data_IF_742224551046
#
_entry.id   IF_742224551046
#
_cell.length_a   1.000
_cell.length_b   1.000
_cell.length_c   1.000
_cell.angle_alpha   90.00
_cell.angle_beta   90.00
_cell.angle_gamma   90.00
#
_symmetry.space_group_name_H-M   'P 1'
#
loop_
_entity.id
_entity.type
_entity.pdbx_description
1 polymer ?
#
# COMPACT_ATOMS: atom_id res chain seq x y z
N UNK A 1 -16.77 -26.50 3.55
CA UNK A 1 -17.07 -25.56 3.02
C UNK A 1 -17.28 -25.04 1.37
N UNK A 2 -18.24 -24.40 0.88
CA UNK A 2 -19.04 -24.26 0.08
C UNK A 2 -17.66 -23.20 -0.82
N UNK A 3 -17.19 -23.59 -1.92
CA UNK A 3 -16.55 -22.65 -2.28
C UNK A 3 -17.16 -22.00 -3.13
N UNK A 4 -17.43 -20.53 -2.79
CA UNK A 4 -18.01 -19.38 -3.52
C UNK A 4 -17.11 -18.89 -4.63
N UNK A 5 -18.44 -19.80 -5.38
CA UNK A 5 -17.46 -19.40 -7.13
C UNK A 5 -17.45 -17.82 -7.29
N UNK A 6 -16.43 -17.05 -7.24
CA UNK A 6 -16.30 -15.58 -7.61
C UNK A 6 -16.20 -15.69 -8.83
N UNK A 7 -16.46 -14.87 -9.64
CA UNK A 7 -17.02 -14.19 -10.82
C UNK A 7 -16.20 -13.34 -11.50
N UNK A 8 -15.72 -13.38 -12.37
CA UNK A 8 -14.70 -12.59 -12.82
C UNK A 8 -15.20 -11.92 -13.76
N UNK A 9 -15.30 -10.14 -13.06
CA UNK A 9 -16.18 -9.34 -13.52
C UNK A 9 -15.06 -8.09 -14.42
N UNK A 10 -15.46 -7.62 -15.49
CA UNK A 10 -14.27 -6.80 -16.38
C UNK A 10 -15.23 -5.56 -16.63
N UNK A 11 -13.82 -4.15 -16.15
CA UNK A 11 -14.58 -3.08 -16.07
C UNK A 11 -13.34 -2.53 -16.81
N UNK A 12 -13.77 -0.81 -17.25
CA UNK A 12 -12.07 -0.19 -18.26
C UNK A 12 -12.52 1.52 -16.96
N UNK A 13 -11.15 2.00 -16.66
CA UNK A 13 -10.61 3.35 -16.39
C UNK A 13 -9.95 3.00 -16.90
N UNK A 14 -9.82 5.17 -16.84
CA UNK A 14 -8.86 5.79 -17.58
C UNK A 14 -7.94 5.82 -17.12
N UNK A 15 -7.38 5.40 -16.09
CA UNK A 15 -6.05 4.73 -15.47
C UNK A 15 -6.29 4.66 -13.73
N UNK A 16 -4.80 4.39 -12.81
CA UNK A 16 -4.78 3.83 -11.56
C UNK A 16 -5.78 4.86 -10.87
N UNK A 17 -5.38 6.09 -10.87
CA UNK A 17 -5.76 7.29 -9.89
C UNK A 17 -7.11 7.23 -9.75
N UNK A 18 -8.16 7.08 -11.20
CA UNK A 18 -9.53 7.26 -11.44
C UNK A 18 -9.95 6.40 -10.24
N UNK A 19 -9.36 4.93 -10.32
CA UNK A 19 -10.30 3.91 -9.53
C UNK A 19 -10.16 4.06 -7.73
N UNK A 20 -8.80 4.54 -7.50
CA UNK A 20 -8.86 5.37 -6.45
C UNK A 20 -9.48 5.86 -5.49
N UNK A 21 -9.91 6.85 -6.43
CA UNK A 21 -10.85 8.13 -6.02
C UNK A 21 -12.47 7.79 -6.57
N UNK A 22 -12.39 6.73 -7.21
CA UNK A 22 -13.87 6.36 -7.27
C UNK A 22 -14.27 5.20 -6.09
N UNK A 23 -13.32 4.41 -5.27
CA UNK A 23 -13.26 3.96 -4.37
C UNK A 23 -13.28 5.07 -2.98
N UNK A 24 -12.60 5.89 -2.63
CA UNK A 24 -12.95 6.90 -1.83
C UNK A 24 -14.32 7.64 -2.00
N UNK A 25 -14.68 8.04 -3.46
CA UNK A 25 -16.12 8.27 -3.63
C UNK A 25 -17.40 7.62 -2.85
N UNK A 26 -16.76 5.91 -2.98
CA UNK A 26 -17.91 5.29 -2.90
C UNK A 26 -17.68 4.85 -1.32
N UNK A 27 -16.70 5.12 -0.77
CA UNK A 27 -16.57 4.89 1.05
C UNK A 27 -17.52 5.73 1.38
N UNK A 28 -17.53 7.13 0.62
CA UNK A 28 -18.14 8.36 1.45
C UNK A 28 -19.58 8.04 1.39
N UNK A 29 -19.97 7.46 -0.03
CA UNK A 29 -21.59 7.36 -0.10
C UNK A 29 -22.15 6.09 1.14
N UNK A 30 -20.85 5.01 1.24
CA UNK A 30 -21.51 4.18 2.00
C UNK A 30 -21.93 4.66 3.61
N UNK A 31 -20.64 5.86 4.25
CA UNK A 31 -20.55 5.83 5.30
C UNK A 31 -21.39 7.27 5.77
N UNK A 32 -22.40 7.97 4.46
CA UNK A 32 -22.88 8.95 4.21
C UNK A 32 -22.08 10.29 4.81
N UNK A 33 -21.10 10.21 4.58
CA UNK A 33 -20.08 11.75 4.88
C UNK A 33 -19.95 12.27 3.01
N UNK A 34 -19.94 13.65 3.53
CA UNK A 34 -19.57 14.88 2.19
C UNK A 34 -18.33 14.35 1.13
N UNK A 35 -18.61 13.71 0.01
CA UNK A 35 -17.32 13.71 -0.77
C UNK A 35 -16.86 15.03 -1.19
N UNK A 36 -15.60 15.22 -0.53
CA UNK A 36 -14.61 17.30 -0.44
C UNK A 36 -13.92 16.38 -1.79
N UNK A 37 -14.47 17.36 -2.99
CA UNK A 37 -13.87 17.46 -4.67
C UNK A 37 -14.06 18.33 -5.02
N UNK A 38 -13.22 19.53 -5.94
CA UNK A 38 -13.67 20.20 -6.50
C UNK A 38 -13.92 19.55 -8.34
N UNK A 39 -13.19 18.11 -8.39
CA UNK A 39 -13.43 17.54 -9.77
C UNK A 39 -14.53 17.03 -9.75
N UNK A 40 -14.98 16.85 -10.79
CA UNK A 40 -16.14 15.70 -11.13
C UNK A 40 -15.75 14.07 -11.34
N UNK A 41 -16.10 13.60 -10.50
CA UNK A 41 -15.42 12.17 -10.49
C UNK A 41 -16.81 11.14 -11.00
N UNK A 42 -16.78 10.01 -11.86
CA UNK A 42 -17.68 8.81 -12.10
C UNK A 42 -17.88 8.21 -10.67
N UNK A 43 -19.16 7.16 -10.42
CA UNK A 43 -19.02 6.47 -9.26
C UNK A 43 -18.48 5.51 -9.80
N UNK A 44 -18.59 4.24 -8.46
CA UNK A 44 -17.73 2.70 -9.12
C UNK A 44 -18.62 2.04 -9.36
N UNK A 45 -18.98 1.51 -10.45
CA UNK A 45 -20.24 0.40 -11.12
C UNK A 45 -21.25 -0.11 -9.83
N UNK A 46 -21.95 0.26 -10.17
CA UNK A 46 -23.45 -0.55 -8.74
C UNK A 46 -23.09 -1.70 -8.57
N UNK A 47 -22.58 -2.99 -9.30
CA UNK A 47 -21.94 -4.12 -8.85
C UNK A 47 -20.59 -4.13 -7.92
N UNK A 48 -20.11 -3.15 -7.90
CA UNK A 48 -19.30 -3.08 -7.17
C UNK A 48 -19.35 -2.19 -5.69
N UNK A 49 -20.21 -1.27 -5.87
CA UNK A 49 -20.26 -0.69 -4.58
C UNK A 49 -21.85 -1.43 -3.81
N UNK A 50 -21.96 -2.16 -4.47
CA UNK A 50 -22.95 -2.96 -3.73
C UNK A 50 -22.55 -4.11 -2.96
N UNK A 51 -21.51 -4.96 -3.76
CA UNK A 51 -20.88 -5.70 -3.00
C UNK A 51 -19.76 -5.47 -1.91
N UNK A 52 -18.96 -4.27 -2.22
CA UNK A 52 -18.26 -3.75 -0.88
C UNK A 52 -19.20 -3.67 0.40
N UNK A 53 -20.39 -2.59 -0.36
CA UNK A 53 -21.26 -2.20 1.13
C UNK A 53 -21.95 -3.38 1.82
N UNK A 54 -22.31 -4.50 1.06
CA UNK A 54 -22.35 -5.83 1.53
C UNK A 54 -21.62 -6.77 2.10
N UNK A 55 -19.98 -6.61 2.15
CA UNK A 55 -18.77 -7.12 2.72
C UNK A 55 -18.65 -6.52 3.66
N UNK A 56 -18.00 -4.98 3.61
CA UNK A 56 -17.48 -4.35 4.44
C UNK A 56 -18.00 -2.87 5.09
N UNK A 57 -19.38 -2.57 4.20
CA UNK A 57 -19.87 -1.40 4.92
C UNK A 57 -20.45 -1.07 6.44
N UNK A 58 -20.67 -2.10 6.50
CA UNK A 58 -20.85 -2.30 8.55
C UNK A 58 -19.34 -1.64 9.09
N UNK A 59 -18.05 -2.10 8.92
CA UNK A 59 -16.73 -1.97 9.28
C UNK A 59 -16.59 -0.75 8.89
N UNK A 60 -16.91 0.23 7.86
CA UNK A 60 -16.68 1.45 7.41
C UNK A 60 -17.61 2.84 7.69
N UNK A 61 -18.80 1.56 7.72
CA UNK A 61 -19.77 2.78 8.69
C UNK A 61 -19.55 3.08 9.98
N UNK A 62 -19.09 1.48 10.76
CA UNK A 62 -18.09 1.88 12.45
C UNK A 62 -17.49 3.02 12.38
N UNK A 63 -16.49 3.39 11.42
CA UNK A 63 -14.97 4.34 11.45
C UNK A 63 -15.63 5.34 11.82
N UNK A 64 -16.78 5.95 11.21
CA UNK A 64 -17.47 7.11 11.24
C UNK A 64 -16.43 7.84 10.88
N UNK A 65 -15.92 8.37 9.16
CA UNK A 65 -14.92 8.68 8.81
C UNK A 65 -15.35 9.98 8.08
N UNK A 66 -14.50 10.87 8.04
CA UNK A 66 -14.72 12.42 6.83
C UNK A 66 -13.81 12.23 5.91
N UNK A 67 -14.34 12.95 5.03
CA UNK A 67 -13.31 12.75 3.56
C UNK A 67 -12.42 13.85 3.54
N UNK A 68 -10.78 13.72 3.40
CA UNK A 68 -9.46 14.08 3.19
C UNK A 68 -8.48 14.35 2.11
N UNK A 69 -8.98 13.54 1.44
CA UNK A 69 -8.48 13.61 0.54
C UNK A 69 -7.83 13.88 -0.47
N UNK A 70 -8.91 15.26 -0.81
CA UNK A 70 -8.54 16.43 -1.25
C UNK A 70 -7.64 17.52 -0.68
N UNK A 71 -6.78 17.66 0.35
CA UNK A 71 -5.85 18.10 1.20
C UNK A 71 -4.11 17.94 1.09
N UNK A 72 -4.30 16.34 -0.05
CA UNK A 72 -3.05 16.24 -0.41
C UNK A 72 -2.15 16.06 0.68
N UNK A 73 -2.78 15.29 1.51
CA UNK A 73 -2.17 14.18 3.34
C UNK A 73 -2.10 12.81 2.52
N UNK A 74 -1.49 12.80 3.90
CA UNK A 74 -0.82 10.91 4.38
C UNK A 74 -1.92 10.31 3.93
N UNK A 75 -3.27 10.90 4.54
CA UNK A 75 -4.41 9.95 4.79
C UNK A 75 -5.61 10.04 3.95
N UNK A 76 -6.56 9.83 3.49
CA UNK A 76 -7.51 10.03 2.91
C UNK A 76 -8.98 9.98 3.61
N UNK A 77 -8.70 9.87 4.63
CA UNK A 77 -9.74 10.11 5.53
C UNK A 77 -9.98 10.50 7.09
N UNK A 78 -10.13 10.62 8.26
CA UNK A 78 -10.27 10.84 9.55
C UNK A 78 -11.68 10.48 10.17
N UNK A 79 -11.36 9.79 11.07
CA UNK A 79 -11.96 9.46 12.02
C UNK A 79 -12.36 10.12 13.08
N UNK A 80 -13.71 10.63 13.57
CA UNK A 80 -14.24 11.40 14.86
C UNK A 80 -13.38 11.57 15.75
N UNK A 81 -12.41 10.67 16.42
CA UNK A 81 -11.48 10.78 17.20
C UNK A 81 -10.22 11.82 16.65
N UNK A 82 -10.11 11.68 15.55
CA UNK A 82 -8.21 12.71 14.79
C UNK A 82 -7.83 11.04 14.53
N UNK A 83 -8.10 9.65 14.62
CA UNK A 83 -7.22 8.42 13.79
C UNK A 83 -7.53 8.50 12.46
N UNK A 84 -6.26 8.60 11.66
CA UNK A 84 -5.98 8.99 9.93
C UNK A 84 -6.39 7.53 9.44
N UNK A 85 -6.80 7.71 8.11
CA UNK A 85 -6.97 6.27 7.23
C UNK A 85 -6.82 6.68 6.21
N UNK A 86 -6.09 5.64 5.29
CA UNK A 86 -5.31 5.57 3.87
C UNK A 86 -6.19 4.28 3.39
N UNK A 87 -6.28 4.82 2.49
CA UNK A 87 -7.03 3.44 1.18
C UNK A 87 -6.34 2.99 0.13
N UNK A 88 -5.96 2.07 -0.02
CA UNK A 88 -5.21 1.56 -1.59
C UNK A 88 -5.68 0.36 -2.14
N UNK A 89 -5.50 0.99 -3.45
CA UNK A 89 -6.59 0.02 -4.37
C UNK A 89 -5.44 -0.74 -5.39
N UNK A 90 -5.27 -1.88 -5.47
CA UNK A 90 -4.83 -2.67 -6.33
C UNK A 90 -5.63 -3.25 -7.89
N UNK A 91 -5.81 -2.57 -8.41
CA UNK A 91 -6.37 -2.94 -10.04
C UNK A 91 -5.45 -4.25 -10.68
N UNK A 92 -4.14 -4.95 -10.47
CA UNK A 92 -3.56 -6.11 -10.61
C UNK A 92 -2.10 -6.20 -10.16
N UNK A 93 -1.82 -7.37 -9.50
CA UNK A 93 -0.54 -7.98 -9.13
C UNK A 93 -0.72 -7.66 -7.49
N UNK A 94 0.14 -7.35 -6.74
CA UNK A 94 -0.16 -7.38 -4.97
C UNK A 94 1.02 -5.82 -4.85
N UNK A 95 1.18 -5.08 -5.31
CA UNK A 95 2.26 -4.17 -5.02
C UNK A 95 1.76 -2.80 -4.38
N UNK A 96 1.55 -2.49 -3.23
CA UNK A 96 1.49 -0.90 -2.89
C UNK A 96 2.45 -0.06 -2.34
N UNK A 97 2.60 1.34 -2.51
CA UNK A 97 3.34 2.31 -2.81
C UNK A 97 3.06 3.14 -0.85
N UNK A 98 4.19 3.10 -0.42
CA UNK A 98 4.13 4.08 1.03
C UNK A 98 3.47 5.40 0.47
N UNK A 99 3.43 6.10 1.42
CA UNK A 99 2.36 7.39 0.61
C UNK A 99 3.16 8.76 0.79
N UNK A 100 4.52 8.57 1.89
CA UNK A 100 5.77 9.35 1.82
C UNK A 100 6.23 9.38 1.01
N UNK A 101 7.03 8.25 1.15
CA UNK A 101 9.11 8.08 0.44
C UNK A 101 8.77 7.04 -0.75
N UNK A 102 7.24 6.72 -0.80
CA UNK A 102 7.15 5.13 -1.68
C UNK A 102 6.95 5.51 -2.99
N UNK A 103 6.76 6.94 -3.29
CA UNK A 103 7.02 7.49 -4.79
C UNK A 103 6.94 8.92 -5.19
N UNK A 104 8.20 9.55 -5.13
CA UNK A 104 9.02 10.81 -4.84
C UNK A 104 9.76 11.03 -6.04
N UNK A 105 9.91 12.59 -6.32
CA UNK A 105 11.49 12.79 -7.06
C UNK A 105 12.62 12.34 -5.97
N UNK A 106 13.58 12.27 -6.16
CA UNK A 106 15.09 12.47 -5.54
C UNK A 106 15.23 13.63 -4.50
N UNK A 107 14.54 14.87 -5.30
CA UNK A 107 14.50 16.08 -4.08
C UNK A 107 13.78 15.86 -2.74
N UNK A 108 12.32 15.65 -3.45
CA UNK A 108 11.20 15.56 -2.10
C UNK A 108 12.07 14.25 -1.64
N UNK A 109 12.45 13.18 -1.79
CA UNK A 109 13.47 12.11 -1.10
C UNK A 109 13.98 12.37 -0.17
N UNK A 110 15.30 13.60 -0.88
CA UNK A 110 16.09 14.28 0.33
C UNK A 110 15.74 14.80 1.34
N UNK A 111 14.79 15.84 0.75
CA UNK A 111 13.97 16.84 1.76
C UNK A 111 13.37 16.04 3.38
N UNK A 112 12.77 14.62 2.39
CA UNK A 112 12.08 14.32 3.99
C UNK A 112 12.95 13.08 4.42
N UNK A 113 13.93 12.52 4.04
CA UNK A 113 14.99 11.94 4.56
C UNK A 113 15.89 13.01 5.71
N UNK A 114 15.55 13.97 5.55
CA UNK A 114 17.14 14.86 5.80
C UNK A 114 18.89 14.40 5.42
N UNK A 115 18.60 13.88 3.93
CA UNK A 115 19.68 13.82 3.05
C UNK A 115 19.92 14.54 2.37
N UNK A 116 21.32 14.17 1.40
CA UNK A 116 21.82 15.34 0.28
C UNK A 116 22.34 14.13 -0.78
N UNK A 117 21.98 13.45 -1.35
CA UNK A 117 21.98 12.63 -2.09
C UNK A 117 22.07 13.43 -3.89
N UNK A 118 22.72 13.47 -4.27
CA UNK A 118 23.03 14.67 -5.86
C UNK A 118 22.48 13.48 -6.88
N UNK A 119 22.45 12.14 -7.18
CA UNK A 119 22.36 11.85 -8.10
C UNK A 119 21.95 10.36 -7.57
N UNK A 120 21.64 10.00 -8.75
CA UNK A 120 20.90 8.38 -8.67
C UNK A 120 21.68 7.40 -8.60
N UNK A 121 22.79 7.37 -8.45
CA UNK A 121 24.17 6.45 -8.68
C UNK A 121 24.29 6.11 -7.09
N UNK A 122 24.74 7.68 -6.40
CA UNK A 122 24.37 7.83 -4.82
C UNK A 122 23.40 7.30 -4.54
N UNK A 123 22.26 7.39 -4.90
CA UNK A 123 21.27 6.78 -4.05
C UNK A 123 21.16 5.46 -4.16
N UNK A 124 21.58 4.82 -5.27
CA UNK A 124 21.30 3.38 -5.18
C UNK A 124 22.35 2.71 -4.40
N UNK A 125 23.85 3.02 -3.95
CA UNK A 125 24.66 2.75 -3.23
C UNK A 125 24.23 3.01 -1.62
N UNK A 126 23.51 4.42 -1.34
CA UNK A 126 23.29 4.61 -0.15
C UNK A 126 22.48 3.35 0.04
N UNK A 127 21.07 3.13 -0.73
CA UNK A 127 20.03 2.27 -0.60
C UNK A 127 21.00 0.75 -0.41
N UNK A 128 22.00 0.38 -0.79
CA UNK A 128 22.59 -0.98 -1.01
C UNK A 128 23.12 -0.77 0.34
N UNK A 129 23.81 0.05 1.27
CA UNK A 129 24.93 0.51 2.51
C UNK A 129 23.40 0.57 3.50
N UNK A 130 22.78 0.86 3.54
CA UNK A 130 21.74 1.38 4.54
C UNK A 130 20.23 0.63 4.43
N UNK A 131 20.29 -0.84 3.52
CA UNK A 131 19.15 -1.15 3.23
C UNK A 131 18.05 -1.49 4.44
N UNK A 132 18.59 -1.98 5.68
CA UNK A 132 17.39 -2.61 6.47
C UNK A 132 17.45 -0.91 6.90
N UNK A 133 17.93 -0.07 7.26
CA UNK A 133 17.29 1.15 8.01
C UNK A 133 16.42 2.06 6.58
N UNK A 134 16.38 2.17 5.37
CA UNK A 134 15.83 2.37 4.40
C UNK A 134 14.65 1.38 4.38
N UNK A 135 14.42 -0.08 4.66
CA UNK A 135 13.01 -0.73 4.53
C UNK A 135 12.27 -0.40 5.55
N UNK A 136 12.80 -0.17 6.97
CA UNK A 136 11.85 0.41 7.98
C UNK A 136 11.33 1.98 7.56
N UNK A 137 11.92 2.44 7.16
CA UNK A 137 11.51 3.69 6.69
C UNK A 137 10.28 3.90 5.85
N UNK A 138 10.45 2.78 4.89
CA UNK A 138 9.42 2.81 3.87
C UNK A 138 8.31 2.35 4.40
N UNK A 139 8.39 0.93 5.50
CA UNK A 139 7.64 0.64 5.90
C UNK A 139 6.59 1.40 7.11
N UNK A 140 7.38 2.77 7.83
CA UNK A 140 6.82 3.59 8.65
C UNK A 140 5.90 4.49 7.70
N UNK A 141 6.30 4.92 6.55
CA UNK A 141 5.53 5.29 5.20
C UNK A 141 4.40 4.70 4.81
N UNK A 142 4.69 3.58 4.60
CA UNK A 142 3.09 2.99 4.67
C UNK A 142 2.29 2.69 5.56
N UNK A 143 2.63 2.20 6.54
CA UNK A 143 1.77 2.24 8.16
C UNK A 143 1.47 3.44 9.01
N UNK A 144 1.97 4.63 7.92
CA UNK A 144 1.62 6.31 8.35
C UNK A 144 0.11 6.63 8.83
N UNK A 145 -1.13 5.70 8.75
CA UNK A 145 -2.50 6.17 9.15
C UNK A 145 -2.42 5.17 10.20
N UNK A 146 -3.43 5.57 10.77
CA UNK A 146 -3.83 4.43 12.24
C UNK A 146 -4.95 3.34 11.48
N UNK A 147 -5.48 3.16 10.28
CA UNK A 147 -6.09 2.60 9.65
C UNK A 147 -5.64 2.57 8.24
N UNK A 148 -5.30 1.47 7.71
CA UNK A 148 -5.32 0.78 5.91
C UNK A 148 -6.21 0.14 5.30
N UNK A 149 -6.87 0.33 4.44
CA UNK A 149 -7.74 -0.33 3.91
C UNK A 149 -6.79 -0.83 2.39
N UNK A 150 -7.03 -1.88 2.21
CA UNK A 150 -6.51 -2.17 0.78
C UNK A 150 -7.63 -2.95 0.07
N UNK A 151 -8.20 -2.52 -0.82
CA UNK A 151 -9.08 -3.18 -2.24
C UNK A 151 -8.12 -3.77 -3.06
N UNK A 152 -8.10 -5.63 -3.06
CA UNK A 152 -7.37 -6.11 -3.85
C UNK A 152 -8.71 -6.39 -4.69
N UNK A 153 -8.96 -5.60 -5.60
CA UNK A 153 -10.46 -6.10 -6.76
C UNK A 153 -10.18 -7.85 -7.54
N UNK A 154 -8.85 -7.72 -8.04
CA UNK A 154 -8.75 -9.05 -8.55
C UNK A 154 -8.80 -10.39 -8.21
N UNK A 155 -8.55 -10.01 -6.93
CA UNK A 155 -8.35 -11.34 -5.92
C UNK A 155 -9.76 -11.48 -5.13
N UNK A 156 -10.83 -10.18 -5.33
CA UNK A 156 -11.55 -9.94 -4.22
C UNK A 156 -11.97 -10.11 -2.93
N UNK A 157 -10.32 -9.23 -2.68
CA UNK A 157 -10.23 -9.53 -1.05
C UNK A 157 -9.69 -7.74 -0.57
N UNK A 158 -10.92 -7.35 0.63
CA UNK A 158 -10.16 -6.37 1.55
C UNK A 158 -9.42 -6.80 2.40
N UNK A 159 -8.34 -6.06 2.48
CA UNK A 159 -7.72 -6.12 3.92
C UNK A 159 -7.93 -4.96 4.79
N UNK A 160 -8.32 -5.05 6.11
CA UNK A 160 -8.18 -3.69 7.06
C UNK A 160 -6.80 -3.72 8.17
N UNK A 161 -6.33 -3.20 7.62
CA UNK A 161 -4.74 -3.22 8.78
C UNK A 161 -4.85 -2.37 10.02
N UNK A 162 -5.08 -1.89 10.80
CA UNK A 162 -5.35 -1.13 12.41
C UNK A 162 -4.07 -1.30 12.63
N UNK A 163 -3.54 0.27 13.29
CA UNK A 163 -2.16 0.35 14.10
C UNK A 163 -3.11 -0.36 15.83
N UNK A 164 -2.23 -0.60 16.19
CA UNK A 164 -2.00 -1.40 17.94
C UNK A 164 -1.51 -0.44 18.59
N UNK A 165 -0.21 0.17 17.85
CA UNK A 165 0.52 1.08 18.74
C UNK A 165 1.42 1.93 18.02
N UNK A 166 2.05 3.07 17.84
CA UNK A 166 2.82 3.77 17.11
C UNK A 166 4.08 3.74 16.31
N UNK A 167 4.53 2.81 17.22
CA UNK A 167 5.72 1.97 17.28
C UNK A 167 5.55 0.67 15.95
N UNK A 168 6.08 0.79 14.97
CA UNK A 168 5.91 -0.40 13.73
C UNK A 168 7.42 -1.13 14.44
N UNK A 169 7.14 -2.34 15.05
CA UNK A 169 8.54 -3.14 15.03
C UNK A 169 8.75 -4.55 14.58
N UNK A 170 10.17 -4.44 13.87
CA UNK A 170 10.15 -5.80 13.37
C UNK A 170 10.75 -6.94 14.00
N UNK A 171 10.09 -8.12 14.04
CA UNK A 171 10.86 -9.13 15.10
C UNK A 171 11.58 -9.82 13.62
N UNK A 172 12.83 -9.95 14.35
CA UNK A 172 13.46 -11.60 13.69
C UNK A 172 13.79 -12.65 14.80
N UNK A 173 12.89 -13.61 14.20
CA UNK A 173 13.18 -14.82 15.50
C UNK A 173 14.34 -15.50 15.28
N UNK A 174 15.21 -15.20 14.35
CA UNK A 174 16.71 -16.30 13.68
C UNK A 174 17.66 -15.10 13.58
N UNK A 175 17.73 -14.02 13.40
CA UNK A 175 19.00 -13.13 13.15
C UNK A 175 19.15 -12.06 14.24
N UNK A 176 20.32 -12.06 14.62
CA UNK A 176 20.57 -11.09 15.68
C UNK A 176 20.79 -9.29 15.08
N UNK A 177 20.96 -9.53 13.83
CA UNK A 177 20.83 -8.12 12.89
C UNK A 177 20.07 -8.06 12.13
N UNK A 178 19.26 -6.84 12.25
CA UNK A 178 18.38 -6.52 11.29
C UNK A 178 19.08 -6.60 9.76
N UNK A 179 20.65 -6.38 9.24
CA UNK A 179 21.15 -6.29 8.21
C UNK A 179 20.96 -8.16 7.39
N UNK A 180 20.89 -9.00 8.59
CA UNK A 180 21.27 -10.03 7.64
C UNK A 180 19.37 -10.49 7.04
N UNK A 181 18.43 -9.60 7.64
CA UNK A 181 17.30 -10.64 7.23
C UNK A 181 16.73 -9.87 5.58
N UNK A 182 17.49 -8.94 4.83
CA UNK A 182 17.15 -8.46 4.13
C UNK A 182 18.34 -8.24 3.07
N UNK A 183 17.86 -9.12 1.35
CA UNK A 183 18.60 -8.91 0.41
C UNK A 183 18.61 -8.17 -0.40
N UNK A 184 18.86 -7.98 -1.64
CA UNK A 184 18.57 -7.13 -2.79
C UNK A 184 18.91 -8.45 -4.05
N UNK A 185 17.90 -8.41 -5.15
CA UNK A 185 18.37 -9.06 -6.32
C UNK A 185 19.70 -8.82 -6.96
N UNK A 186 20.21 -7.70 -6.93
CA UNK A 186 21.35 -6.89 -7.86
C UNK A 186 21.77 -6.17 -6.78
N UNK A 187 22.99 -6.14 -7.48
CA UNK A 187 24.49 -5.07 -6.46
C UNK A 187 24.46 -3.98 -7.44
N UNK A 188 24.82 -2.67 -7.07
CA UNK A 188 25.33 -1.62 -7.59
C UNK A 188 25.72 -1.87 -9.45
N UNK A 189 26.19 -2.80 -9.60
CA UNK A 189 26.47 -3.24 -11.51
C UNK A 189 25.64 -3.47 -12.08
N UNK A 190 24.77 -4.73 -11.54
CA UNK A 190 23.86 -5.14 -12.23
C UNK A 190 22.70 -4.24 -12.20
N UNK A 191 22.42 -3.24 -11.54
CA UNK A 191 20.91 -2.72 -10.84
C UNK A 191 21.17 -1.44 -11.93
N UNK A 192 19.92 -1.53 -12.95
CA UNK A 192 19.67 -0.84 -13.90
C UNK A 192 18.31 0.30 -13.40
N UNK A 193 17.31 0.06 -13.68
CA UNK A 193 15.88 0.39 -13.19
C UNK A 193 16.00 0.05 -12.32
N UNK A 194 15.21 -1.32 -11.94
CA UNK A 194 14.84 -1.79 -10.40
C UNK A 194 15.43 -3.08 -10.05
N UNK A 195 15.32 -2.94 -8.83
CA UNK A 195 16.28 -3.80 -7.69
C UNK A 195 14.78 -4.22 -6.75
N UNK A 196 14.78 -5.53 -6.34
CA UNK A 196 14.13 -6.27 -5.78
C UNK A 196 14.64 -7.01 -4.35
N UNK A 197 13.91 -6.31 -3.21
CA UNK A 197 13.89 -6.64 -1.92
C UNK A 197 13.55 -7.61 -1.60
N UNK A 198 14.25 -8.49 -0.49
CA UNK A 198 13.76 -10.05 0.17
C UNK A 198 14.10 -9.54 1.19
N UNK A 199 12.78 -10.47 1.59
CA UNK A 199 12.91 -10.67 3.57
C UNK A 199 13.54 -12.59 3.66
N UNK A 200 14.52 -12.64 4.18
CA UNK A 200 14.85 -13.77 4.35
C UNK A 200 14.69 -14.45 6.03
N UNK A 201 14.06 -15.20 6.27
CA UNK A 201 14.13 -15.83 7.31
C UNK A 201 14.62 -17.47 7.21
N UNK A 202 14.51 -18.65 8.16
CA UNK A 202 15.35 -19.68 8.30
C UNK A 202 15.42 -20.64 6.88
N UNK A 203 14.42 -20.68 6.22
CA UNK A 203 13.60 -21.46 5.25
C UNK A 203 13.36 -20.93 4.52
N UNK A 204 13.34 -19.54 4.36
CA UNK A 204 12.20 -19.13 3.22
C UNK A 204 12.64 -17.59 2.76
N UNK A 205 12.91 -17.09 1.40
CA UNK A 205 13.34 -16.05 0.87
C UNK A 205 12.34 -15.45 0.10
N UNK A 206 11.54 -14.73 0.39
CA UNK A 206 10.40 -13.53 0.38
C UNK A 206 10.16 -12.49 -0.70
N UNK A 207 10.18 -12.12 -1.52
CA UNK A 207 10.21 -10.98 -1.93
C UNK A 207 8.96 -9.80 -1.75
N UNK A 208 9.73 -9.39 -1.05
CA UNK A 208 9.18 -8.04 0.12
C UNK A 208 8.50 -7.04 -0.02
N UNK A 209 9.76 -6.54 -1.65
CA UNK A 209 9.25 -5.35 -2.04
C UNK A 209 10.36 -5.07 -3.66
N UNK A 210 9.89 -3.67 -4.15
CA UNK A 210 10.97 -3.67 -5.31
C UNK A 210 11.16 -2.26 -5.21
N UNK A 211 11.89 -1.39 -5.30
CA UNK A 211 12.41 -0.78 -5.46
C UNK A 211 12.79 -0.25 -6.94
N UNK A 212 12.83 0.92 -7.63
CA UNK A 212 12.48 1.68 -8.99
C UNK A 212 13.64 3.08 -9.00
N UNK A 213 14.20 3.09 -9.24
CA UNK A 213 14.99 4.39 -9.87
C UNK A 213 14.82 4.93 -11.33
N UNK A 214 13.21 5.31 -11.87
CA UNK A 214 13.32 5.59 -13.37
C UNK A 214 14.60 6.05 -13.59
N UNK A 215 15.07 6.12 -15.19
CA UNK A 215 15.86 6.46 -15.69
C UNK A 215 15.41 7.97 -16.70
N UNK A 216 14.51 7.85 -16.98
CA UNK A 216 13.35 8.82 -18.36
C UNK A 216 12.95 9.61 -17.65
N UNK A 217 12.53 9.42 -15.72
CA UNK A 217 12.20 10.45 -15.12
C UNK A 217 12.67 10.48 -13.73
N UNK A 218 12.34 11.61 -13.15
CA UNK A 218 12.91 12.33 -11.77
C UNK A 218 11.96 11.59 -11.13
N UNK A 219 11.88 10.37 -10.63
CA UNK A 219 11.06 9.39 -9.72
C UNK A 219 11.52 8.17 -9.20
N UNK A 220 11.76 7.97 -7.69
CA UNK A 220 12.02 6.83 -6.88
C UNK A 220 10.40 5.82 -7.03
N UNK A 221 10.84 5.21 -6.70
CA UNK A 221 9.36 4.12 -6.36
C UNK A 221 9.41 3.22 -5.50
N UNK A 222 9.46 3.24 -4.25
CA UNK A 222 9.50 1.77 -3.67
C UNK A 222 7.95 1.03 -4.00
N UNK A 223 7.70 -0.03 -3.98
CA UNK A 223 6.64 -0.86 -3.42
C UNK A 223 6.66 -2.20 -2.82
N UNK A 224 5.69 -2.67 -1.96
CA UNK A 224 5.76 -3.67 -0.71
C UNK A 224 4.57 -4.78 -1.72
N UNK A 225 4.98 -5.98 -1.59
CA UNK A 225 4.09 -7.06 -1.98
C UNK A 225 3.29 -7.43 -0.52
N UNK A 226 2.24 -6.62 -1.20
CA UNK A 226 1.06 -6.66 -0.01
C UNK A 226 0.58 -8.83 0.76
N UNK A 227 0.76 -9.54 -0.16
CA UNK A 227 0.62 -10.56 0.25
C UNK A 227 1.94 -11.29 1.29
N UNK A 228 2.98 -11.00 1.15
CA UNK A 228 4.19 -11.07 2.01
C UNK A 228 3.60 -10.01 3.17
N UNK A 229 3.52 -8.73 2.91
CA UNK A 229 3.43 -8.14 4.31
C UNK A 229 2.13 -8.66 4.95
N UNK A 230 1.11 -9.27 4.56
CA UNK A 230 0.00 -9.65 5.39
C UNK A 230 0.50 -11.43 6.03
N UNK A 231 0.83 -11.99 5.16
CA UNK A 231 1.65 -13.20 5.54
C UNK A 231 2.67 -12.95 7.10
N UNK A 232 3.07 -12.11 6.95
CA UNK A 232 4.51 -11.16 7.97
C UNK A 232 3.85 -10.67 9.08
N UNK A 233 2.67 -10.24 8.43
CA UNK A 233 2.00 -9.45 9.82
C UNK A 233 1.15 -10.94 10.90
N UNK A 234 0.60 -11.36 10.05
CA UNK A 234 0.06 -13.18 10.57
C UNK A 234 0.57 -13.61 11.26
N UNK A 235 1.88 -13.89 10.76
CA UNK A 235 3.55 -14.42 11.67
C UNK A 235 4.21 -14.03 12.76
N UNK A 236 3.42 -12.79 12.89
CA UNK A 236 4.14 -12.12 13.91
C UNK A 236 5.43 -11.08 13.53
N UNK A 237 5.98 -11.28 12.65
CA UNK A 237 6.97 -11.18 11.89
C UNK A 237 7.06 -8.99 11.95
N UNK A 238 6.00 -8.58 11.64
CA UNK A 238 5.96 -7.25 12.13
C UNK A 238 4.43 -7.36 13.34
N UNK A 239 5.00 -6.27 14.28
CA UNK A 239 4.16 -5.95 15.03
C UNK A 239 3.12 -4.94 15.40
N UNK A 240 2.29 -4.72 16.21
CA UNK A 240 1.68 -3.74 16.17
C UNK A 240 0.75 -3.52 15.35
N UNK A 241 -0.03 -4.60 14.64
CA UNK A 241 -1.03 -4.35 13.66
C UNK A 241 -1.64 -5.38 13.85
N UNK A 242 -2.84 -4.80 13.50
CA UNK A 242 -4.35 -6.14 13.61
C UNK A 242 -4.51 -5.99 12.24
N UNK A 243 -4.73 -7.31 11.72
CA UNK A 243 -5.14 -7.78 10.73
C UNK A 243 -6.47 -8.40 10.47
N UNK A 244 -7.68 -7.40 9.70
CA UNK A 244 -9.02 -8.00 9.08
C UNK A 244 -9.22 -8.58 7.86
N UNK A 245 -9.50 -9.80 7.40
CA UNK A 245 -9.57 -10.12 5.82
C UNK A 245 -11.03 -10.27 5.88
N UNK A 246 -11.45 -9.41 4.42
CA UNK A 246 -13.03 -9.81 4.04
C UNK A 246 -12.81 -10.49 2.57
N UNK A 247 -13.98 -11.27 2.26
CA UNK A 247 -13.67 -11.14 0.59
C UNK A 247 -15.34 -10.60 -0.14
N UNK A 248 -14.84 -9.94 -0.75
CA UNK A 248 -15.88 -9.81 -1.68
C UNK A 248 -16.67 -10.85 -2.68
N UNK A 249 -17.63 -10.79 -2.76
CA UNK A 249 -18.98 -12.12 -4.06
C UNK A 249 -18.16 -12.24 -4.79
N UNK A 250 -17.41 -11.22 -5.52
CA UNK A 250 -16.39 -11.26 -7.24
C UNK A 250 -15.38 -11.03 -6.86
N UNK A 251 -14.21 -11.12 -8.07
CA UNK A 251 -13.40 -10.52 -8.56
C UNK A 251 -13.61 -9.61 -9.68
N UNK A 252 -13.09 -8.71 -9.43
CA UNK A 252 -13.03 -7.32 -10.30
C UNK A 252 -12.06 -7.08 -11.08
N UNK A 253 -11.90 -7.60 -12.04
CA UNK A 253 -10.59 -7.19 -13.77
C UNK A 253 -11.12 -5.62 -13.95
N UNK A 254 -9.95 -4.87 -13.57
CA UNK A 254 -9.70 -3.24 -14.17
C UNK A 254 -8.83 -3.10 -15.78
N UNK A 255 -9.20 -3.19 -16.37
CA UNK A 255 -8.77 -2.85 -17.26
C UNK A 255 -8.27 -1.26 -17.95
N UNK A 256 -7.27 -0.50 -17.89
CA UNK A 256 -6.94 0.74 -18.24
C UNK A 256 -7.58 0.88 -19.90
N UNK A 257 -8.16 1.94 -19.99
CA UNK A 257 -8.66 2.22 -21.58
C UNK A 257 -7.28 2.95 -22.32
N UNK A 258 -6.82 1.82 -23.30
CA UNK A 258 -5.50 2.12 -24.23
C UNK A 258 -5.65 3.27 -25.05
#
# INVERSE_FOLDING_TARGET
MNKIIKNVINYTCKNTEQLGIMVEKELCNITKTKFNTKRKYTNIPEEISDDINKTVGNELKRMKIKHAGHLNKEYDFIKKQGETVSIKTIMTGNKICPQTIGQCSLRSFNNKMGLSIKNKLELKKFFLENKSKMIIEYLKGLFCCDTMVIFKFHMGIVYIIEKTDDVIEFRTRVNKNLDDIFMTSKDINSWKESNTVYYVSKNKKESLGEIQIHNNRDCIKFRFNVNILVDMINRGDIKNLKLKVYNLKNKYNFKIDV
#
